data_IF_956212115516
#
_entry.id   IF_956212115516
#
_cell.length_a   1.000
_cell.length_b   1.000
_cell.length_c   1.000
_cell.angle_alpha   90.00
_cell.angle_beta   90.00
_cell.angle_gamma   90.00
#
_symmetry.space_group_name_H-M   'P 1'
#
loop_
_entity.id
_entity.type
_entity.pdbx_description
1 polymer ?
#
# COMPACT_ATOMS: atom_id res chain seq x y z
N UNK A 1 -31.05 18.98 34.69
CA UNK A 1 -30.97 18.52 33.27
C UNK A 1 -29.91 17.99 32.88
N UNK A 2 -29.31 17.12 33.39
CA UNK A 2 -27.55 17.22 32.74
C UNK A 2 -27.54 15.44 32.31
N UNK A 3 -28.96 14.57 32.59
CA UNK A 3 -29.28 13.51 31.61
C UNK A 3 -29.42 13.44 30.43
N UNK A 4 -30.70 14.20 29.98
CA UNK A 4 -31.14 14.96 29.03
C UNK A 4 -29.89 14.95 27.58
N UNK A 5 -28.71 15.96 28.40
CA UNK A 5 -27.43 16.51 27.41
C UNK A 5 -26.93 15.79 27.35
N UNK A 6 -26.45 14.73 27.89
CA UNK A 6 -25.25 13.84 27.75
C UNK A 6 -25.90 12.60 27.02
N UNK A 7 -27.15 12.17 27.11
CA UNK A 7 -28.06 11.72 26.05
C UNK A 7 -28.09 11.84 24.92
N UNK A 8 -28.46 13.36 24.33
CA UNK A 8 -28.39 14.41 23.19
C UNK A 8 -27.38 14.08 22.56
N UNK A 9 -25.86 14.34 23.52
CA UNK A 9 -24.13 14.18 22.66
C UNK A 9 -24.00 12.58 22.33
N UNK A 10 -24.43 11.54 23.20
CA UNK A 10 -24.65 10.35 23.02
C UNK A 10 -25.33 10.13 21.11
N UNK A 11 -26.46 10.45 21.13
CA UNK A 11 -27.14 10.61 19.72
C UNK A 11 -26.53 11.05 18.60
N UNK A 12 -25.85 12.26 19.04
CA UNK A 12 -25.08 12.88 17.83
C UNK A 12 -23.38 12.39 17.79
N UNK A 13 -22.89 11.22 18.28
CA UNK A 13 -21.82 10.60 18.53
C UNK A 13 -22.15 9.59 17.43
N UNK A 14 -23.30 8.88 17.80
CA UNK A 14 -24.04 7.61 17.38
C UNK A 14 -24.17 7.61 15.82
N UNK A 15 -24.92 8.68 15.29
CA UNK A 15 -25.10 9.30 14.33
C UNK A 15 -24.07 9.62 13.30
N UNK A 16 -22.89 10.54 13.80
CA UNK A 16 -21.39 10.76 13.32
C UNK A 16 -21.22 9.13 13.05
N UNK A 17 -20.97 8.11 14.08
CA UNK A 17 -20.29 7.34 13.59
C UNK A 17 -21.23 6.17 12.47
N UNK A 18 -22.33 6.55 12.29
CA UNK A 18 -22.97 5.67 11.42
C UNK A 18 -23.03 6.12 10.26
N UNK A 19 -22.47 7.71 10.05
CA UNK A 19 -22.29 7.99 8.29
C UNK A 19 -20.67 7.31 8.40
N UNK A 20 -19.59 7.76 9.49
CA UNK A 20 -18.43 7.30 9.48
C UNK A 20 -18.68 5.50 8.59
N UNK A 21 -19.33 4.48 9.06
CA UNK A 21 -19.85 3.71 8.94
C UNK A 21 -19.71 2.54 8.07
N UNK A 22 -20.97 3.81 7.59
CA UNK A 22 -21.25 3.59 5.93
C UNK A 22 -20.39 4.34 4.51
N UNK A 23 -20.24 5.09 4.95
CA UNK A 23 -18.53 5.87 4.47
C UNK A 23 -17.20 4.89 3.99
N UNK A 24 -17.00 4.37 5.79
CA UNK A 24 -15.96 3.62 5.32
C UNK A 24 -16.66 1.87 4.62
N UNK A 25 -17.75 1.77 4.78
CA UNK A 25 -18.13 0.49 4.03
C UNK A 25 -18.10 0.90 2.56
N UNK A 26 -18.30 2.14 1.66
CA UNK A 26 -18.39 2.66 0.00
C UNK A 26 -16.43 2.13 -0.03
N UNK A 27 -15.99 3.05 0.90
CA UNK A 27 -14.77 3.11 0.25
C UNK A 27 -14.26 1.98 0.53
N UNK A 28 -14.26 1.09 1.33
CA UNK A 28 -13.57 -0.65 1.28
C UNK A 28 -14.23 -1.36 0.05
N UNK A 29 -14.83 -1.20 -0.34
CA UNK A 29 -15.93 -1.28 -1.54
C UNK A 29 -15.29 -1.25 -2.52
N UNK A 30 -14.94 0.19 -2.78
CA UNK A 30 -14.09 1.07 -3.73
C UNK A 30 -12.76 0.41 -4.16
N UNK A 31 -12.28 0.28 -2.67
CA UNK A 31 -10.67 -0.14 -2.78
C UNK A 31 -10.66 -1.75 -2.69
N UNK A 32 -11.61 -2.85 -2.47
CA UNK A 32 -11.21 -3.82 -2.40
C UNK A 32 -10.42 -4.74 -3.45
N UNK A 33 -10.72 -3.80 -5.53
CA UNK A 33 -10.08 -4.42 -6.44
C UNK A 33 -8.65 -4.04 -6.40
N UNK A 34 -8.29 -2.66 -6.01
CA UNK A 34 -6.88 -2.62 -5.71
C UNK A 34 -6.37 -3.00 -4.48
N UNK A 35 -6.88 -3.29 -3.50
CA UNK A 35 -6.20 -3.98 -2.43
C UNK A 35 -5.96 -5.60 -2.56
N UNK A 36 -6.85 -6.17 -3.51
CA UNK A 36 -6.24 -7.73 -4.25
C UNK A 36 -4.84 -7.57 -4.83
N UNK A 37 -5.03 -6.38 -5.84
CA UNK A 37 -3.18 -6.39 -6.37
C UNK A 37 -2.57 -6.13 -5.55
N UNK A 38 -2.63 -5.74 -4.71
CA UNK A 38 -1.56 -5.26 -3.57
C UNK A 38 -1.35 -6.18 -2.72
N UNK A 39 -1.67 -7.10 -2.18
CA UNK A 39 -2.28 -8.55 -1.49
C UNK A 39 -0.93 -9.54 -2.35
N UNK A 40 -1.23 -9.26 -3.77
CA UNK A 40 -0.87 -10.34 -5.06
C UNK A 40 0.84 -9.30 -4.47
N UNK A 41 0.89 -8.41 -5.01
CA UNK A 41 2.49 -8.00 -5.32
C UNK A 41 3.16 -8.15 -4.02
N UNK A 42 2.49 -7.83 -2.82
CA UNK A 42 3.67 -8.01 -1.74
C UNK A 42 3.77 -9.52 -1.42
N UNK A 43 2.74 -10.29 -1.53
CA UNK A 43 2.77 -12.07 -1.30
C UNK A 43 3.91 -12.27 -2.04
N UNK A 44 4.33 -11.85 -3.33
CA UNK A 44 5.96 -12.03 -4.18
C UNK A 44 7.15 -11.80 -3.50
N UNK A 45 7.15 -10.31 -2.89
CA UNK A 45 7.90 -9.34 -2.20
C UNK A 45 8.36 -10.78 -1.18
N UNK A 46 7.88 -11.23 -0.25
CA UNK A 46 8.10 -12.23 0.84
C UNK A 46 8.43 -13.23 0.27
N UNK A 47 8.25 -14.10 -0.50
CA UNK A 47 8.25 -15.06 -1.13
C UNK A 47 9.97 -15.62 -1.18
N UNK A 48 10.10 -17.00 -0.51
CA UNK A 48 11.90 -16.88 -0.78
C UNK A 48 11.89 -16.90 0.78
N UNK A 49 11.73 -16.59 1.86
CA UNK A 49 12.35 -16.91 2.76
C UNK A 49 11.89 -18.06 3.62
N UNK A 50 12.85 -18.67 4.61
CA UNK A 50 12.33 -20.12 5.47
C UNK A 50 11.29 -19.60 6.02
N UNK A 51 9.96 -20.68 5.66
CA UNK A 51 8.96 -20.74 6.45
C UNK A 51 9.09 -20.32 8.07
N UNK A 52 9.83 -20.65 8.50
CA UNK A 52 10.12 -20.51 10.22
C UNK A 52 10.11 -18.84 10.34
N UNK A 53 10.86 -18.06 9.15
CA UNK A 53 11.28 -16.57 9.44
C UNK A 53 10.56 -15.57 8.79
N UNK A 54 9.42 -15.82 8.22
CA UNK A 54 8.24 -15.75 7.49
C UNK A 54 7.98 -14.40 8.32
N UNK A 55 7.36 -14.81 9.41
CA UNK A 55 6.48 -14.48 10.30
C UNK A 55 7.25 -13.05 11.33
N UNK A 56 8.44 -13.37 11.34
CA UNK A 56 9.56 -11.95 11.68
C UNK A 56 9.76 -10.67 11.09
N UNK A 57 9.34 -11.54 9.73
CA UNK A 57 9.74 -10.77 8.93
C UNK A 57 8.55 -9.97 8.16
N UNK A 58 7.29 -10.42 8.37
CA UNK A 58 6.01 -9.62 7.96
C UNK A 58 5.80 -9.06 8.58
N UNK A 59 6.21 -9.14 10.16
CA UNK A 59 6.20 -7.97 11.99
C UNK A 59 6.55 -7.11 11.24
N UNK A 60 7.97 -7.22 10.97
CA UNK A 60 8.57 -5.78 10.89
C UNK A 60 8.52 -5.03 9.51
N UNK A 61 7.99 -5.59 8.71
CA UNK A 61 7.07 -5.14 7.38
C UNK A 61 5.97 -4.18 7.87
N UNK A 62 5.01 -4.99 8.66
CA UNK A 62 3.24 -4.07 9.45
C UNK A 62 4.25 -3.26 9.78
N UNK A 63 5.04 -3.45 11.20
CA UNK A 63 5.42 -2.33 11.54
C UNK A 63 5.90 -0.98 11.12
N UNK A 64 6.77 -0.89 9.96
CA UNK A 64 7.78 -0.36 9.47
C UNK A 64 5.96 0.58 8.27
N UNK A 65 5.48 -0.51 7.57
CA UNK A 65 4.31 0.19 6.78
C UNK A 65 3.73 0.97 8.11
N UNK A 66 3.04 0.45 9.09
CA UNK A 66 2.48 1.38 10.41
C UNK A 66 3.05 2.99 10.10
N UNK A 67 4.10 2.85 10.43
CA UNK A 67 5.02 4.25 10.69
C UNK A 67 4.67 5.10 9.30
N UNK A 68 4.73 4.34 8.01
CA UNK A 68 4.23 5.14 6.56
C UNK A 68 2.84 5.67 6.80
N UNK A 69 1.70 4.72 7.01
CA UNK A 69 0.30 5.29 6.69
C UNK A 69 0.26 5.79 8.33
N UNK A 70 0.90 6.25 9.28
CA UNK A 70 0.65 7.37 10.28
C UNK A 70 0.95 8.51 9.77
N UNK A 71 2.12 8.70 8.67
CA UNK A 71 2.29 9.74 8.15
C UNK A 71 1.58 10.17 6.79
N UNK A 72 1.36 9.44 5.95
CA UNK A 72 0.97 9.61 4.98
C UNK A 72 -0.92 10.08 5.27
N UNK A 73 -1.78 9.38 5.90
CA UNK A 73 -2.70 9.25 5.80
C UNK A 73 -3.30 10.97 6.76
N UNK A 74 -2.77 11.55 7.55
CA UNK A 74 -2.88 13.06 7.82
C UNK A 74 -1.98 13.82 6.56
N UNK A 75 -1.13 13.58 6.33
CA UNK A 75 -0.67 14.58 5.62
C UNK A 75 -1.81 14.90 4.12
N UNK A 76 -2.49 13.46 3.79
CA UNK A 76 -3.42 13.57 2.70
C UNK A 76 -4.95 14.34 3.00
N UNK A 77 -4.91 14.05 4.01
CA UNK A 77 -6.08 14.90 4.62
C UNK A 77 -5.98 15.88 5.28
N UNK A 78 -4.40 16.56 5.69
CA UNK A 78 -4.62 18.03 5.26
C UNK A 78 -4.58 18.43 3.88
N UNK A 79 -3.91 17.65 2.80
CA UNK A 79 -3.89 18.20 1.88
C UNK A 79 -5.09 18.55 1.11
N UNK A 80 -6.31 17.65 1.61
CA UNK A 80 -7.72 17.96 1.19
C UNK A 80 -8.45 18.90 1.78
N UNK A 81 -8.48 19.04 3.16
CA UNK A 81 -8.57 19.98 3.19
C UNK A 81 -8.20 21.79 3.67
N UNK A 82 -6.87 21.93 3.24
CA UNK A 82 -6.09 23.15 2.74
C UNK A 82 -6.01 23.44 1.51
N UNK A 83 -5.98 22.12 0.77
CA UNK A 83 -5.88 22.39 -0.36
C UNK A 83 -6.24 21.14 -1.60
N UNK A 84 -7.62 21.20 -1.78
CA UNK A 84 -8.44 20.36 -2.17
C UNK A 84 -8.06 20.25 -3.92
N UNK A 85 -7.83 21.07 -4.52
CA UNK A 85 -7.48 21.18 -5.50
C UNK A 85 -5.91 20.44 -6.51
N UNK A 86 -5.25 20.42 -5.00
CA UNK A 86 -3.70 19.38 -5.55
C UNK A 86 -4.15 18.09 -5.45
N UNK A 87 -5.23 17.18 -4.75
CA UNK A 87 -5.91 15.88 -5.17
C UNK A 87 -6.00 15.79 -6.84
N UNK A 88 -6.61 16.29 -7.33
CA UNK A 88 -6.38 16.28 -8.56
C UNK A 88 -5.16 16.00 -9.61
N UNK A 89 -4.22 16.87 -9.72
CA UNK A 89 -3.18 16.58 -10.16
C UNK A 89 -2.01 15.35 -9.58
N UNK A 90 -1.79 15.37 -7.92
CA UNK A 90 -1.18 14.20 -7.46
C UNK A 90 -1.99 12.70 -8.07
N UNK A 91 -3.26 12.88 -8.13
CA UNK A 91 -4.46 11.31 -8.56
C UNK A 91 -3.39 11.15 -10.45
N UNK A 92 -3.55 12.11 -10.86
CA UNK A 92 -2.83 12.42 -12.66
C UNK A 92 -1.84 12.05 -12.54
N UNK A 93 -0.75 12.53 -11.39
CA UNK A 93 0.53 11.86 -11.54
C UNK A 93 0.72 10.63 -11.26
N UNK A 94 -0.32 10.03 -10.48
CA UNK A 94 0.01 8.86 -9.86
C UNK A 94 -0.15 7.82 -10.62
N UNK A 95 -1.71 8.00 -11.70
CA UNK A 95 -2.28 6.97 -12.87
C UNK A 95 -0.81 7.14 -13.56
N UNK A 96 -0.13 8.44 -14.46
CA UNK A 96 0.36 8.01 -15.29
C UNK A 96 1.81 7.66 -14.84
N UNK A 97 2.11 7.57 -13.34
CA UNK A 97 3.24 6.73 -13.50
C UNK A 97 3.28 4.93 -13.01
N UNK A 98 1.52 4.84 -12.70
CA UNK A 98 1.39 3.34 -12.59
C UNK A 98 1.21 2.61 -14.01
N UNK A 99 0.34 3.68 -15.00
CA UNK A 99 0.31 3.34 -16.83
C UNK A 99 2.09 3.43 -17.24
N UNK A 100 2.82 3.66 -16.69
CA UNK A 100 3.93 3.92 -17.31
C UNK A 100 5.00 2.52 -16.69
N UNK A 101 4.49 2.21 -15.56
CA UNK A 101 5.66 1.48 -14.62
C UNK A 101 4.70 -0.43 -15.17
N UNK A 102 3.56 0.16 -15.28
CA UNK A 102 2.28 -1.10 -16.24
C UNK A 102 2.76 -1.07 -17.12
N UNK A 103 3.50 -0.29 -18.29
CA UNK A 103 3.57 -0.69 -19.51
C UNK A 103 4.83 -1.37 -19.40
N UNK A 104 5.63 -0.90 -18.66
CA UNK A 104 7.29 -1.41 -18.40
C UNK A 104 7.59 -2.71 -17.69
N UNK A 105 6.86 -2.95 -16.81
CA UNK A 105 6.58 -4.55 -16.99
C UNK A 105 5.93 -5.85 -18.01
N UNK A 106 4.73 -5.11 -18.57
CA UNK A 106 4.01 -5.45 -19.52
C UNK A 106 5.63 -5.91 -20.72
N UNK A 107 5.91 -4.88 -21.25
CA UNK A 107 7.47 -4.81 -22.17
C UNK A 107 7.95 -5.72 -21.85
N UNK A 108 9.07 -5.71 -20.22
CA UNK A 108 9.55 -6.72 -20.03
C UNK A 108 9.57 -7.95 -20.05
N UNK A 109 8.01 -7.93 -19.84
CA UNK A 109 7.58 -9.71 -19.90
C UNK A 109 7.70 -10.60 -21.60
N UNK A 110 7.08 -9.31 -22.92
CA UNK A 110 6.90 -9.58 -23.67
C UNK A 110 8.37 -9.27 -24.26
N UNK A 111 9.23 -8.30 -24.35
CA UNK A 111 10.39 -8.27 -25.03
C UNK A 111 11.73 -8.78 -24.54
N UNK A 112 12.10 -9.53 -23.30
CA UNK A 112 12.78 -10.28 -22.53
C UNK A 112 12.92 -12.05 -23.54
N UNK A 113 13.97 -11.73 -23.64
CA UNK A 113 13.93 -13.25 -24.53
C UNK A 113 14.45 -14.45 -23.42
N UNK A 114 13.81 -15.43 -23.52
CA UNK A 114 13.82 -16.56 -22.63
C UNK A 114 15.73 -16.57 -22.27
N UNK A 115 16.25 -16.25 -23.31
CA UNK A 115 17.68 -16.05 -23.06
C UNK A 115 18.23 -15.41 -21.95
N UNK A 116 17.84 -14.15 -21.71
CA UNK A 116 18.19 -13.38 -20.49
C UNK A 116 17.40 -13.60 -19.52
N UNK A 117 16.39 -14.49 -19.16
CA UNK A 117 16.01 -14.84 -17.51
C UNK A 117 16.93 -16.27 -17.35
N UNK A 118 17.53 -16.68 -18.38
CA UNK A 118 18.76 -17.97 -17.73
C UNK A 118 19.63 -17.34 -17.42
N UNK A 119 20.25 -16.55 -18.15
CA UNK A 119 21.58 -15.48 -17.75
C UNK A 119 21.68 -14.85 -16.43
N UNK A 120 20.33 -14.17 -15.91
CA UNK A 120 19.88 -13.50 -14.19
C UNK A 120 19.84 -14.97 -13.38
N UNK A 121 18.99 -16.10 -13.96
CA UNK A 121 19.09 -17.07 -13.10
C UNK A 121 20.69 -18.12 -12.99
N UNK A 122 21.45 -17.97 -13.94
CA UNK A 122 22.70 -17.93 -13.86
C UNK A 122 23.90 -17.17 -12.77
N UNK A 123 23.28 -15.56 -12.56
CA UNK A 123 24.30 -15.40 -12.00
C UNK A 123 23.59 -15.21 -10.22
N UNK A 124 22.10 -15.59 -9.90
CA UNK A 124 21.74 -16.02 -9.36
C UNK A 124 22.00 -17.35 -8.57
N UNK A 125 22.16 -18.28 -9.25
CA UNK A 125 22.82 -19.38 -8.85
C UNK A 125 24.58 -19.02 -8.60
N UNK A 126 25.15 -18.50 -9.27
CA UNK A 126 26.45 -18.39 -8.84
C UNK A 126 26.81 -17.53 -7.17
N UNK A 127 25.89 -16.33 -7.29
CA UNK A 127 25.55 -15.97 -5.87
C UNK A 127 25.49 -16.32 -4.95
N UNK A 128 24.83 -17.81 -4.96
CA UNK A 128 24.17 -18.82 -4.04
C UNK A 128 25.53 -19.48 -3.36
N UNK A 129 26.62 -19.40 -3.86
CA UNK A 129 28.09 -20.09 -3.51
C UNK A 129 28.90 -19.53 -2.45
N UNK A 130 28.67 -18.39 -2.15
CA UNK A 130 29.36 -18.01 -1.23
C UNK A 130 28.51 -18.47 0.15
N UNK A 131 29.43 -19.02 1.35
CA UNK A 131 28.99 -19.69 2.39
C UNK A 131 28.71 -18.45 3.23
N UNK A 132 28.97 -16.87 3.08
CA UNK A 132 28.77 -15.88 4.14
C UNK A 132 27.89 -15.03 3.27
N UNK A 133 26.87 -15.35 2.81
CA UNK A 133 25.19 -14.64 3.03
C UNK A 133 24.77 -14.45 4.38
N UNK A 134 24.93 -13.06 4.49
CA UNK A 134 24.64 -12.55 5.70
C UNK A 134 23.16 -12.45 5.69
N UNK A 135 22.46 -13.85 6.08
CA UNK A 135 20.89 -13.87 6.43
C UNK A 135 20.23 -12.87 6.78
N UNK A 136 20.91 -12.05 7.81
CA UNK A 136 20.12 -10.74 8.17
C UNK A 136 20.16 -9.55 7.50
N UNK A 137 21.51 -9.28 6.30
CA UNK A 137 21.29 -8.36 5.92
C UNK A 137 20.49 -8.31 4.38
N UNK A 138 19.92 -9.55 4.15
CA UNK A 138 19.08 -9.86 3.22
C UNK A 138 17.82 -10.01 3.65
N UNK A 139 17.62 -10.49 4.91
CA UNK A 139 16.33 -10.29 5.14
C UNK A 139 15.88 -8.83 5.69
N UNK A 140 17.03 -7.71 6.08
CA UNK A 140 16.85 -6.59 5.73
C UNK A 140 16.64 -5.96 4.79
N UNK A 141 17.18 -5.94 3.32
CA UNK A 141 16.73 -5.51 2.13
C UNK A 141 15.35 -6.10 1.92
N UNK A 142 14.90 -7.35 2.02
CA UNK A 142 13.76 -7.75 1.51
C UNK A 142 12.56 -6.54 2.79
N UNK A 143 12.59 -6.20 4.04
CA UNK A 143 11.76 -5.43 4.65
C UNK A 143 11.90 -4.23 4.13
N UNK A 144 12.78 -3.46 3.72
CA UNK A 144 13.02 -2.23 3.28
C UNK A 144 12.56 -2.73 2.07
N UNK A 145 13.12 -3.46 1.27
CA UNK A 145 11.83 -3.54 -0.40
C UNK A 145 10.30 -3.54 0.15
N UNK A 146 9.89 -4.44 1.07
CA UNK A 146 8.32 -4.43 1.39
C UNK A 146 8.04 -3.30 1.63
N UNK A 147 8.40 -2.43 3.01
CA UNK A 147 8.11 -1.06 3.03
C UNK A 147 8.19 0.12 2.34
N UNK A 148 8.87 -0.34 1.51
CA UNK A 148 9.34 0.56 0.24
C UNK A 148 7.92 0.37 -0.75
N UNK A 149 8.04 -0.70 -1.55
CA UNK A 149 6.35 -0.61 -2.30
C UNK A 149 5.10 -0.57 -1.28
N UNK A 150 5.56 -0.94 -0.16
CA UNK A 150 3.76 -0.54 0.66
C UNK A 150 3.25 0.46 0.68
N UNK A 151 4.54 1.33 0.84
CA UNK A 151 4.59 2.97 0.90
C UNK A 151 3.69 3.81 -0.59
N UNK A 152 4.31 3.01 -1.38
CA UNK A 152 3.56 3.58 -2.57
C UNK A 152 1.95 2.91 -3.22
N UNK A 153 2.33 1.77 -2.74
CA UNK A 153 0.63 0.92 -2.99
C UNK A 153 -0.14 1.91 -1.95
N UNK A 154 0.02 2.13 -0.91
CA UNK A 154 -0.54 2.28 0.14
C UNK A 154 -0.83 4.01 -0.22
N UNK A 155 0.34 4.93 -0.96
CA UNK A 155 -0.04 5.89 -1.44
C UNK A 155 -1.26 6.35 -2.74
N UNK A 156 -0.88 5.14 -3.73
CA UNK A 156 -2.03 4.99 -4.59
C UNK A 156 -3.79 5.06 -4.28
N UNK A 157 -3.39 4.03 -2.79
CA UNK A 157 -5.03 3.87 -2.24
C UNK A 157 -5.86 5.01 -1.55
N UNK A 158 -4.96 5.32 -0.81
CA UNK A 158 -5.18 6.54 0.03
C UNK A 158 -5.90 7.95 -1.37
N UNK A 159 -5.18 7.95 -2.21
CA UNK A 159 -5.58 9.45 -3.10
C UNK A 159 -6.79 8.64 -3.97
N UNK A 160 -6.91 7.68 -4.52
CA UNK A 160 -7.88 6.91 -4.98
C UNK A 160 -9.47 7.27 -4.20
N UNK A 161 -9.45 6.68 -2.86
CA UNK A 161 -10.11 6.97 -1.82
C UNK A 161 -10.64 8.49 -1.84
N UNK A 162 -9.59 9.71 -1.46
CA UNK A 162 -9.84 10.60 -1.27
C UNK A 162 -10.68 11.16 -2.29
N UNK A 163 -10.31 10.91 -3.82
CA UNK A 163 -10.44 11.32 -5.21
C UNK A 163 -12.27 10.48 -5.26
N UNK A 164 -12.72 9.47 -4.81
CA UNK A 164 -13.83 8.74 -4.65
C UNK A 164 -14.60 9.16 -3.62
N UNK A 165 -14.51 9.94 -2.67
CA UNK A 165 -14.93 10.41 -1.35
C UNK A 165 -15.48 11.80 -1.70
N UNK A 166 -14.37 12.16 -2.43
CA UNK A 166 -14.54 13.68 -2.51
C UNK A 166 -15.55 13.71 -3.35
N UNK A 167 -15.69 12.80 -4.45
CA UNK A 167 -17.04 12.73 -5.30
C UNK A 167 -18.45 12.96 -4.94
N UNK A 168 -18.52 12.08 -3.90
CA UNK A 168 -19.77 11.57 -3.57
C UNK A 168 -20.52 12.89 -2.97
N UNK A 169 -21.61 12.92 -3.38
CA UNK A 169 -22.74 13.79 -2.67
C UNK A 169 -23.33 13.14 -1.65
N UNK A 170 -23.73 13.75 -0.95
CA UNK A 170 -23.83 14.00 0.43
C UNK A 170 -25.66 14.52 0.85
#
# INVERSE_FOLDING_TARGET
MAGASLLALLDDIATILDDVSVMTQVAAKKTAGVLGDDLALNAQQVSGVRAERELPVVWAVAKGSFINKAILVPAALAISAFAPWLVTPLLMLGGAFLCFEGFEKLAHKYLHSAAEDNAHHAELTHALEDPTIDLVALEKDKIKGAIRTDFILSAEIIVITLGTVAAASF
#
